data_IF_754970391349
#
_entry.id   IF_754970391349
#
_cell.length_a   1.000
_cell.length_b   1.000
_cell.length_c   1.000
_cell.angle_alpha   90.00
_cell.angle_beta   90.00
_cell.angle_gamma   90.00
#
_symmetry.space_group_name_H-M   'P 1'
#
loop_
_entity.id
_entity.type
_entity.pdbx_description
1 polymer ?
#
# COMPACT_ATOMS: atom_id res chain seq x y z
N UNK A 1 -17.62 11.08 -3.17
CA UNK A 1 -16.16 11.22 -2.65
C UNK A 1 -14.82 9.72 -2.61
N UNK A 2 -15.60 9.31 -1.79
CA UNK A 2 -14.33 7.65 -1.66
C UNK A 2 -14.22 6.91 -2.61
N UNK A 3 -15.12 6.62 -2.83
CA UNK A 3 -15.40 5.61 -4.58
C UNK A 3 -15.02 5.91 -5.45
N UNK A 4 -14.88 7.48 -6.11
CA UNK A 4 -14.42 8.13 -7.02
C UNK A 4 -12.72 7.93 -6.92
N UNK A 5 -12.05 8.25 -5.47
CA UNK A 5 -10.91 8.24 -5.31
C UNK A 5 -10.22 6.47 -5.52
N UNK A 6 -10.67 5.78 -5.34
CA UNK A 6 -10.94 4.29 -5.52
C UNK A 6 -10.78 4.09 -6.87
N UNK A 7 -11.69 4.30 -7.67
CA UNK A 7 -11.98 4.07 -8.95
C UNK A 7 -10.48 4.84 -10.27
N UNK A 8 -10.23 5.87 -9.45
CA UNK A 8 -8.81 6.97 -10.20
C UNK A 8 -7.94 5.82 -9.33
N UNK A 9 -7.47 5.09 -8.35
CA UNK A 9 -6.62 4.79 -7.88
C UNK A 9 -6.42 3.29 -8.40
N UNK A 10 -7.17 2.98 -8.84
CA UNK A 10 -7.22 1.59 -9.77
C UNK A 10 -7.14 1.71 -10.92
N UNK A 11 -7.76 3.09 -12.23
CA UNK A 11 -8.03 2.93 -13.12
C UNK A 11 -6.03 3.78 -13.51
N UNK A 12 -5.59 4.58 -12.65
CA UNK A 12 -4.14 4.96 -12.57
C UNK A 12 -3.13 3.48 -12.73
N UNK A 13 -3.51 2.70 -11.69
CA UNK A 13 -3.03 1.45 -11.22
C UNK A 13 -2.94 0.42 -13.11
N UNK A 14 -4.17 0.47 -13.17
CA UNK A 14 -4.03 -0.10 -14.59
C UNK A 14 -3.19 0.24 -15.82
N UNK A 15 -3.19 1.74 -15.90
CA UNK A 15 -2.61 2.09 -16.87
C UNK A 15 -1.17 2.07 -16.04
N UNK A 16 -0.64 2.34 -15.33
CA UNK A 16 0.82 2.15 -15.01
C UNK A 16 1.32 0.80 -14.93
N UNK A 17 0.77 -0.28 -15.40
CA UNK A 17 0.85 -1.87 -15.43
C UNK A 17 0.89 -1.82 -16.98
N UNK A 18 -0.01 -1.47 -17.93
CA UNK A 18 0.13 -1.61 -18.82
C UNK A 18 1.15 -0.38 -19.75
N UNK A 19 1.82 0.46 -18.61
CA UNK A 19 2.80 1.34 -19.00
C UNK A 19 4.41 0.57 -19.12
N UNK A 20 4.23 -0.54 -17.93
CA UNK A 20 5.26 -1.08 -17.38
C UNK A 20 6.02 -0.21 -16.63
N UNK A 21 5.53 0.23 -15.77
CA UNK A 21 5.73 1.68 -14.66
C UNK A 21 6.69 0.31 -13.12
N UNK A 22 5.53 -0.22 -13.16
CA UNK A 22 6.09 -0.96 -11.22
C UNK A 22 7.05 -1.65 -11.31
N UNK A 23 7.90 -2.18 -12.91
CA UNK A 23 9.05 -2.86 -12.47
C UNK A 23 10.08 -3.52 -11.54
N UNK A 24 10.02 -2.92 -10.61
CA UNK A 24 10.71 -2.97 -9.32
C UNK A 24 9.96 -2.44 -7.87
N UNK A 25 9.26 -1.40 -7.74
CA UNK A 25 8.71 -1.12 -6.28
C UNK A 25 7.56 -0.57 -6.56
N UNK A 26 6.30 -0.77 -5.97
CA UNK A 26 5.04 -0.70 -5.69
C UNK A 26 5.16 1.04 -5.17
N UNK A 27 4.68 1.72 -6.13
CA UNK A 27 4.32 2.97 -6.64
C UNK A 27 3.38 3.38 -4.88
N UNK A 28 3.50 4.42 -3.96
CA UNK A 28 1.84 5.14 -3.56
C UNK A 28 1.14 5.79 -4.92
N UNK A 29 -0.47 5.74 -4.60
CA UNK A 29 -1.37 6.84 -5.63
C UNK A 29 -0.78 7.93 -6.18
N UNK A 30 -0.21 8.89 -5.24
CA UNK A 30 0.27 10.45 -5.27
C UNK A 30 1.55 10.40 -5.86
N UNK A 31 2.87 9.15 -6.41
CA UNK A 31 3.80 9.10 -7.20
C UNK A 31 3.67 8.69 -8.23
N UNK A 32 2.31 7.71 -8.55
CA UNK A 32 1.97 7.01 -9.96
C UNK A 32 1.50 7.88 -10.40
N UNK A 33 0.61 8.84 -10.05
CA UNK A 33 -0.32 9.91 -11.16
C UNK A 33 1.20 10.59 -11.52
N UNK A 34 2.07 11.08 -10.45
CA UNK A 34 3.00 12.14 -10.86
C UNK A 34 4.04 11.65 -11.61
N UNK A 35 4.72 10.18 -11.91
CA UNK A 35 5.25 9.38 -12.58
C UNK A 35 4.76 9.42 -14.17
N UNK A 36 3.53 9.55 -14.15
CA UNK A 36 2.91 9.46 -15.25
C UNK A 36 2.43 10.27 -16.10
N UNK A 37 2.58 12.13 -15.48
CA UNK A 37 2.58 12.79 -15.94
C UNK A 37 3.65 13.48 -16.21
N UNK A 38 5.04 13.06 -15.89
CA UNK A 38 6.65 13.33 -16.04
C UNK A 38 7.18 12.30 -16.68
N UNK A 39 6.35 11.41 -17.60
CA UNK A 39 6.87 10.95 -18.46
C UNK A 39 5.50 11.20 -19.73
N UNK A 40 4.77 12.30 -19.92
CA UNK A 40 4.33 12.66 -20.86
C UNK A 40 3.00 11.91 -21.09
N UNK A 41 2.70 10.63 -20.34
CA UNK A 41 1.69 9.74 -20.58
C UNK A 41 -0.03 9.77 -19.88
N UNK A 42 -0.14 11.37 -19.23
CA UNK A 42 -0.75 11.66 -18.76
C UNK A 42 -1.12 13.49 -19.05
N UNK A 43 -2.02 14.12 -19.74
CA UNK A 43 -1.86 15.77 -20.11
C UNK A 43 -1.97 16.10 -18.42
N UNK A 44 -1.29 17.57 -18.49
CA UNK A 44 -1.73 18.20 -17.20
C UNK A 44 -3.20 18.03 -16.74
N UNK A 45 -4.40 18.30 -17.86
CA UNK A 45 -5.18 18.38 -16.96
C UNK A 45 -5.77 17.50 -16.75
N UNK A 46 -5.93 15.85 -16.80
CA UNK A 46 -5.63 14.82 -16.42
C UNK A 46 -5.27 14.61 -15.05
N UNK A 47 -4.00 14.77 -15.21
CA UNK A 47 -3.16 15.31 -13.55
C UNK A 47 -3.80 16.10 -13.01
N UNK A 48 -4.45 17.11 -13.33
CA UNK A 48 -5.00 17.88 -11.74
C UNK A 48 -6.47 17.24 -11.83
N UNK A 49 -7.01 16.73 -12.35
CA UNK A 49 -8.34 15.94 -11.94
C UNK A 49 -8.16 15.10 -11.33
N UNK A 50 -7.56 13.89 -11.71
CA UNK A 50 -6.84 12.95 -10.82
C UNK A 50 -6.09 13.37 -9.22
N UNK A 51 -5.49 14.16 -9.22
CA UNK A 51 -4.96 14.98 -8.26
C UNK A 51 -5.98 15.85 -7.20
N UNK A 52 -7.29 16.30 -7.88
CA UNK A 52 -7.90 16.75 -6.82
C UNK A 52 -9.39 15.83 -6.41
N UNK A 53 -9.30 14.70 -7.16
CA UNK A 53 -9.77 13.34 -6.89
C UNK A 53 -9.22 12.93 -5.44
N UNK A 54 -7.62 12.38 -5.65
CA UNK A 54 -7.23 12.41 -5.22
C UNK A 54 -7.19 12.90 -3.28
N UNK A 55 -7.09 14.19 -4.17
CA UNK A 55 -6.59 15.21 -2.41
C UNK A 55 -8.67 15.58 -1.85
N UNK A 56 -9.46 15.45 -2.68
CA UNK A 56 -11.19 15.46 -2.03
C UNK A 56 -11.74 14.35 -1.45
N UNK A 57 -10.87 13.29 -1.96
CA UNK A 57 -11.29 11.56 -1.50
C UNK A 57 -10.49 11.31 -0.11
N UNK A 58 -9.44 12.06 0.04
CA UNK A 58 -8.78 11.99 1.02
C UNK A 58 -9.19 12.31 2.71
N UNK A 59 -9.96 13.92 1.93
CA UNK A 59 -10.91 14.95 2.92
C UNK A 59 -11.53 14.06 3.30
N UNK A 60 -12.93 13.43 2.48
CA UNK A 60 -13.88 13.20 2.84
C UNK A 60 -13.67 11.95 3.65
N UNK A 61 -12.46 10.58 3.53
CA UNK A 61 -11.96 9.73 4.64
C UNK A 61 -11.79 10.16 6.28
N UNK A 62 -11.17 11.44 6.23
CA UNK A 62 -10.79 11.80 7.23
C UNK A 62 -11.74 12.77 8.06
N UNK A 63 -12.37 13.36 7.23
CA UNK A 63 -13.69 14.76 8.07
C UNK A 63 -15.34 13.80 7.77
N UNK A 64 -15.82 13.43 8.71
CA UNK A 64 -16.88 12.85 8.69
C UNK A 64 -18.18 14.65 8.95
N UNK A 65 -17.80 15.43 8.34
CA UNK A 65 -18.63 15.98 7.89
C UNK A 65 -19.38 16.18 6.78
N UNK A 66 -20.55 16.69 6.62
CA UNK A 66 -21.21 16.46 5.41
C UNK A 66 -20.66 16.86 4.17
N UNK A 67 -20.59 16.69 3.07
CA UNK A 67 -19.73 16.55 2.16
C UNK A 67 -20.59 17.34 0.91
N UNK A 68 -20.39 18.94 0.58
CA UNK A 68 -20.91 19.59 -0.08
C UNK A 68 -21.61 19.19 -1.56
N UNK A 69 -22.78 19.17 -1.97
CA UNK A 69 -23.34 18.62 -3.42
C UNK A 69 -22.65 19.45 -4.71
N UNK A 70 -22.02 20.40 -3.98
CA UNK A 70 -21.06 20.91 -5.27
C UNK A 70 -19.36 19.81 -5.66
N UNK A 71 -19.22 19.59 -4.24
CA UNK A 71 -18.24 18.68 -4.32
C UNK A 71 -18.65 17.25 -4.82
N UNK A 72 -19.57 16.80 -5.04
CA UNK A 72 -20.18 15.65 -5.51
C UNK A 72 -20.67 15.91 -6.59
N UNK A 73 -20.89 16.68 -7.16
CA UNK A 73 -21.27 17.17 -8.36
C UNK A 73 -19.89 17.55 -9.23
N UNK A 74 -18.90 17.67 -8.88
CA UNK A 74 -18.20 18.16 -9.53
C UNK A 74 -17.37 16.96 -9.73
N UNK A 75 -17.09 15.96 -8.99
CA UNK A 75 -16.20 14.56 -8.37
C UNK A 75 -17.01 14.04 -9.47
N UNK A 76 -18.26 13.92 -10.00
CA UNK A 76 -19.28 13.66 -11.31
C UNK A 76 -18.05 13.99 -12.51
N UNK A 77 -18.36 15.41 -13.06
CA UNK A 77 -17.87 15.76 -13.74
C UNK A 77 -16.11 15.56 -14.40
N UNK A 78 -15.58 15.65 -13.53
CA UNK A 78 -14.21 14.82 -13.15
C UNK A 78 -13.75 13.36 -13.66
N UNK A 79 -15.01 12.53 -12.89
CA UNK A 79 -14.75 11.37 -13.07
C UNK A 79 -15.17 10.64 -14.18
N UNK A 80 -16.13 11.46 -15.38
CA UNK A 80 -16.50 11.05 -16.58
C UNK A 80 -15.46 11.69 -17.71
N UNK A 81 -15.04 13.03 -17.51
CA UNK A 81 -13.49 13.49 -18.02
C UNK A 81 -12.61 12.22 -18.24
N UNK A 82 -12.34 11.74 -16.92
CA UNK A 82 -11.08 10.76 -16.77
C UNK A 82 -11.23 9.35 -17.39
N UNK A 83 -12.64 9.54 -17.57
CA UNK A 83 -13.05 8.18 -17.86
C UNK A 83 -13.31 7.92 -19.45
N UNK A 84 -13.73 9.63 -20.13
CA UNK A 84 -13.59 9.19 -21.84
C UNK A 84 -12.43 9.54 -22.06
N UNK A 85 -11.49 10.08 -21.68
CA UNK A 85 -9.90 9.99 -21.90
C UNK A 85 -9.41 8.49 -22.10
N UNK A 86 -9.49 7.92 -21.03
CA UNK A 86 -9.17 6.78 -20.85
C UNK A 86 -9.77 5.86 -22.04
N UNK A 87 -10.73 6.49 -22.36
CA UNK A 87 -11.42 5.49 -23.39
C UNK A 87 -10.78 5.26 -25.10
N UNK A 88 -10.62 6.83 -24.88
CA UNK A 88 -10.24 7.43 -26.44
C UNK A 88 -8.51 6.75 -26.25
N UNK A 89 -7.62 6.77 -25.22
CA UNK A 89 -6.42 6.25 -25.41
C UNK A 89 -6.33 5.09 -25.17
N UNK A 90 -6.80 4.50 -24.26
CA UNK A 90 -6.37 3.01 -23.80
C UNK A 90 -7.88 2.01 -24.05
N UNK A 91 -8.93 1.93 -24.88
CA UNK A 91 -9.66 1.12 -24.85
C UNK A 91 -9.83 1.18 -26.50
N UNK A 92 -10.61 2.24 -27.21
CA UNK A 92 -10.68 2.86 -28.50
C UNK A 92 -10.43 3.54 -29.45
N UNK A 93 -9.79 3.75 -30.30
CA UNK A 93 -9.48 5.03 -31.12
C UNK A 93 -10.60 5.48 -32.23
N UNK A 94 -11.66 4.68 -31.79
CA UNK A 94 -12.85 5.24 -32.33
C UNK A 94 -13.99 5.21 -31.66
N UNK A 95 -13.97 5.23 -30.97
CA UNK A 95 -14.70 6.39 -29.18
C UNK A 95 -14.99 7.65 -29.57
N UNK A 96 -16.04 7.59 -29.92
CA UNK A 96 -16.69 9.09 -29.66
C UNK A 96 -17.19 9.39 -28.69
N UNK A 97 -16.20 10.42 -27.90
CA UNK A 97 -16.93 11.16 -26.43
C UNK A 97 -17.94 11.72 -26.44
N UNK A 98 -19.16 10.98 -25.54
CA UNK A 98 -19.96 11.37 -25.63
C UNK A 98 -20.56 12.87 -24.59
N UNK A 99 -21.36 13.70 -24.63
CA UNK A 99 -21.68 14.97 -24.20
C UNK A 99 -21.78 14.80 -22.74
N UNK A 100 -21.59 15.01 -21.66
CA UNK A 100 -21.41 15.19 -20.25
C UNK A 100 -23.24 15.64 -19.97
N UNK A 101 -23.93 14.36 -19.50
CA UNK A 101 -25.11 14.61 -18.89
C UNK A 101 -25.00 14.85 -16.60
N UNK A 102 -25.51 16.12 -16.62
CA UNK A 102 -25.76 16.19 -15.23
C UNK A 102 -26.68 14.81 -14.80
N UNK A 103 -26.69 14.49 -13.40
CA UNK A 103 -27.39 13.57 -13.06
C UNK A 103 -28.75 14.39 -12.30
N UNK A 104 -29.82 15.11 -13.67
CA UNK A 104 -31.18 15.58 -12.92
C UNK A 104 -32.12 14.20 -11.98
N UNK A 105 -32.56 15.03 -11.09
CA UNK A 105 -33.33 14.55 -10.52
C UNK A 105 -34.76 14.14 -10.56
N UNK A 106 -35.12 14.10 -12.11
CA UNK A 106 -35.81 13.91 -13.10
C UNK A 106 -36.62 12.32 -13.08
N UNK A 107 -37.51 11.75 -12.39
CA UNK A 107 -38.86 10.90 -12.28
C UNK A 107 -37.91 9.56 -12.93
N UNK A 108 -36.85 9.21 -13.01
CA UNK A 108 -36.32 7.83 -13.47
C UNK A 108 -35.92 7.26 -12.08
N UNK A 109 -36.78 6.93 -10.99
CA UNK A 109 -35.98 5.66 -10.22
C UNK A 109 -35.38 4.60 -11.08
N UNK A 110 -34.41 4.55 -11.86
CA UNK A 110 -33.74 3.62 -11.84
C UNK A 110 -33.62 2.00 -10.76
N UNK A 111 -34.43 1.35 -11.66
CA UNK A 111 -35.35 0.35 -10.35
C UNK A 111 -33.86 -0.79 -9.96
N UNK A 112 -33.45 -1.28 -8.96
CA UNK A 112 -32.35 -1.93 -8.94
C UNK A 112 -32.17 -3.07 -10.09
N UNK A 113 -33.38 -3.34 -10.71
CA UNK A 113 -33.78 -4.96 -11.28
C UNK A 113 -32.89 -4.30 -12.51
N UNK A 114 -32.94 -3.28 -13.26
CA UNK A 114 -33.01 -2.64 -14.66
C UNK A 114 -31.49 -2.13 -14.64
N UNK A 115 -30.97 -1.91 -13.29
CA UNK A 115 -29.11 -1.63 -13.23
C UNK A 115 -29.24 -3.46 -13.79
N UNK A 116 -29.08 -4.70 -12.51
CA UNK A 116 -28.52 -5.36 -12.50
C UNK A 116 -28.90 -6.40 -13.66
N UNK A 117 -29.84 -5.43 -15.00
CA UNK A 117 -30.41 -6.65 -16.21
C UNK A 117 -29.45 -6.05 -17.48
N UNK A 118 -28.98 -4.84 -16.80
CA UNK A 118 -27.76 -3.59 -17.96
C UNK A 118 -26.43 -4.53 -17.28
N UNK A 119 -26.03 -4.36 -15.95
CA UNK A 119 -24.59 -4.96 -15.37
C UNK A 119 -24.54 -6.38 -16.03
N UNK A 120 -25.49 -7.59 -15.41
CA UNK A 120 -25.10 -8.85 -15.14
C UNK A 120 -24.58 -9.38 -16.88
N UNK A 121 -24.55 -9.10 -17.84
CA UNK A 121 -24.32 -9.15 -19.53
C UNK A 121 -23.06 -8.96 -19.61
N UNK A 122 -22.47 -7.59 -18.76
CA UNK A 122 -21.10 -7.62 -18.91
C UNK A 122 -20.14 -7.84 -17.48
N UNK A 123 -20.90 -8.23 -16.36
CA UNK A 123 -19.97 -9.05 -15.63
C UNK A 123 -19.97 -10.46 -15.85
N UNK A 124 -21.36 -10.70 -16.57
CA UNK A 124 -21.12 -12.19 -16.65
C UNK A 124 -19.82 -12.74 -17.99
N UNK A 125 -19.88 -11.49 -19.23
CA UNK A 125 -18.98 -11.84 -20.40
C UNK A 125 -17.43 -11.46 -19.93
N UNK A 126 -17.28 -10.58 -18.91
CA UNK A 126 -16.38 -10.27 -17.89
C UNK A 126 -16.03 -11.33 -17.88
N UNK A 127 -16.39 -12.08 -16.44
CA UNK A 127 -16.26 -13.42 -15.36
C UNK A 127 -16.08 -14.47 -16.57
N UNK A 128 -16.42 -14.67 -17.96
CA UNK A 128 -16.35 -15.54 -18.92
C UNK A 128 -14.97 -15.58 -19.17
N UNK A 129 -14.59 -14.45 -20.01
CA UNK A 129 -13.70 -14.13 -20.23
C UNK A 129 -12.25 -14.27 -19.23
N UNK A 130 -12.61 -13.81 -17.87
CA UNK A 130 -11.46 -14.05 -16.94
C UNK A 130 -11.49 -15.52 -16.46
N UNK A 131 -12.53 -16.53 -16.46
CA UNK A 131 -12.17 -18.19 -16.64
C UNK A 131 -11.39 -18.91 -17.41
N UNK A 132 -12.06 -18.32 -18.94
CA UNK A 132 -11.35 -18.55 -20.05
C UNK A 132 -9.34 -18.07 -19.88
N UNK A 133 -9.46 -17.33 -19.54
CA UNK A 133 -7.55 -16.70 -19.14
C UNK A 133 -7.52 -17.60 -18.24
N UNK A 134 -8.08 -18.41 -17.12
CA UNK A 134 -7.37 -18.63 -15.87
C UNK A 134 -7.58 -20.39 -16.36
N UNK A 135 -8.03 -20.84 -17.31
CA UNK A 135 -8.09 -22.44 -17.67
C UNK A 135 -6.52 -22.78 -18.44
N UNK A 136 -6.73 -21.47 -19.28
CA UNK A 136 -5.48 -21.43 -20.35
C UNK A 136 -4.02 -21.15 -19.48
N UNK A 137 -3.95 -20.21 -18.19
CA UNK A 137 -2.92 -20.38 -17.42
C UNK A 137 -2.84 -21.49 -16.72
N UNK A 138 -3.78 -22.33 -16.28
CA UNK A 138 -3.36 -22.84 -15.28
C UNK A 138 -3.12 -24.95 -16.19
N UNK A 139 -3.86 -24.74 -17.67
CA UNK A 139 -2.63 -25.27 -18.20
C UNK A 139 -1.31 -25.31 -18.94
N UNK A 140 -1.02 -23.62 -19.06
CA UNK A 140 0.86 -23.23 -18.98
C UNK A 140 1.33 -23.96 -17.83
N UNK A 141 0.84 -23.28 -16.88
CA UNK A 141 1.26 -23.77 -15.41
C UNK A 141 1.15 -25.75 -15.41
N UNK A 142 0.45 -26.90 -15.57
CA UNK A 142 0.72 -28.29 -15.86
C UNK A 142 1.69 -28.11 -17.10
N UNK A 143 1.97 -27.92 -17.85
CA UNK A 143 3.01 -28.22 -18.92
C UNK A 143 4.42 -27.58 -18.38
N UNK A 144 4.43 -26.63 -17.92
CA UNK A 144 6.14 -25.76 -17.13
C UNK A 144 6.25 -27.16 -16.18
N UNK A 145 5.38 -27.57 -15.56
CA UNK A 145 5.13 -28.49 -14.56
C UNK A 145 5.58 -30.11 -14.84
N UNK A 146 5.33 -30.58 -15.67
CA UNK A 146 5.50 -31.68 -16.23
C UNK A 146 6.96 -31.79 -17.38
N UNK A 147 7.50 -30.66 -17.14
CA UNK A 147 8.65 -30.48 -18.34
C UNK A 147 9.52 -30.41 -16.98
N UNK A 148 9.53 -30.03 -15.72
CA UNK A 148 10.45 -29.80 -14.56
C UNK A 148 10.35 -31.22 -14.50
N UNK A 149 9.13 -31.76 -14.36
CA UNK A 149 9.30 -33.17 -13.63
C UNK A 149 9.97 -34.59 -14.61
N UNK A 150 10.14 -34.15 -15.99
CA UNK A 150 10.77 -35.06 -17.04
C UNK A 150 12.84 -34.83 -16.71
N UNK A 151 12.69 -33.57 -16.73
CA UNK A 151 14.00 -33.21 -16.35
C UNK A 151 14.61 -33.41 -15.01
N UNK A 152 14.08 -33.75 -14.05
CA UNK A 152 14.01 -33.91 -12.58
C UNK A 152 14.72 -35.80 -12.26
N UNK A 153 14.30 -36.35 -13.57
CA UNK A 153 14.64 -37.81 -13.45
C UNK A 153 16.04 -38.26 -13.85
N UNK A 154 16.82 -37.75 -14.60
CA UNK A 154 17.66 -38.02 -14.86
C UNK A 154 19.06 -37.85 -14.12
N UNK A 155 19.33 -37.09 -13.29
CA UNK A 155 20.86 -37.35 -12.31
C UNK A 155 20.51 -38.42 -10.90
N UNK A 156 20.96 -38.98 -10.41
CA UNK A 156 21.01 -39.76 -9.15
C UNK A 156 21.74 -40.57 -9.12
N UNK A 157 22.75 -40.15 -8.52
CA UNK A 157 23.66 -41.09 -7.32
C UNK A 157 24.58 -41.05 -5.90
N UNK A 158 23.45 -41.46 -5.36
CA UNK A 158 23.83 -41.15 -4.01
C UNK A 158 24.98 -42.01 -3.14
N UNK A 159 25.67 -41.36 -2.12
CA UNK A 159 25.76 -41.89 -0.51
C UNK A 159 25.30 -41.25 0.63
N UNK A 160 24.94 -41.56 2.00
CA UNK A 160 24.94 -42.65 2.56
C UNK A 160 24.06 -42.36 4.46
N UNK A 161 23.80 -43.41 4.74
CA UNK A 161 23.66 -43.05 6.38
C UNK A 161 24.69 -42.62 7.21
N UNK A 162 24.82 -42.07 8.61
CA UNK A 162 24.13 -43.28 10.22
C UNK A 162 23.40 -42.01 10.86
N UNK A 163 22.47 -41.42 11.83
CA UNK A 163 21.52 -42.80 12.36
C UNK A 163 20.94 -42.50 13.58
N UNK A 164 21.14 -42.95 15.23
CA UNK A 164 20.19 -42.60 16.27
C UNK A 164 20.80 -43.25 17.71
N UNK A 165 20.98 -43.21 18.69
CA UNK A 165 19.56 -43.12 19.41
C UNK A 165 19.22 -42.46 20.52
N UNK A 166 18.23 -42.33 20.93
CA UNK A 166 17.60 -42.62 22.65
C UNK A 166 17.83 -41.33 23.88
N UNK A 167 16.28 -41.18 24.22
CA UNK A 167 15.59 -41.06 25.36
C UNK A 167 16.50 -40.82 26.68
N UNK A 168 16.16 -40.00 27.89
CA UNK A 168 14.57 -40.89 28.62
C UNK A 168 14.55 -39.23 29.76
N UNK A 169 13.13 -39.03 29.65
CA UNK A 169 12.83 -37.77 31.29
C UNK A 169 13.27 -36.42 31.40
N UNK A 170 12.84 -35.68 32.14
CA UNK A 170 11.58 -35.38 32.98
C UNK A 170 11.04 -34.31 33.20
N UNK A 171 9.76 -34.52 33.49
CA UNK A 171 8.66 -33.79 34.51
C UNK A 171 9.01 -32.41 35.12
N UNK A 172 7.94 -31.47 35.21
CA UNK A 172 6.85 -30.86 35.28
C UNK A 172 5.95 -29.80 35.18
N UNK A 173 4.73 -29.10 35.21
CA UNK A 173 3.99 -28.23 35.67
C UNK A 173 2.97 -27.42 34.23
N UNK A 174 2.15 -27.02 34.52
CA UNK A 174 1.33 -27.00 33.18
C UNK A 174 1.10 -24.82 33.95
N UNK A 175 0.96 -24.59 32.82
CA UNK A 175 0.01 -22.92 32.74
C UNK A 175 -0.61 -22.88 31.23
N UNK A 176 -2.08 -23.13 31.26
CA UNK A 176 -3.03 -22.37 30.85
C UNK A 176 -2.67 -22.23 29.46
N UNK A 177 -3.96 -22.70 28.47
CA UNK A 177 -3.82 -22.88 26.84
C UNK A 177 -5.09 -21.05 26.79
N UNK A 178 -4.36 -20.02 26.05
CA UNK A 178 -5.42 -19.18 25.65
C UNK A 178 -4.29 -18.45 25.18
N UNK A 179 -4.33 -17.61 23.55
CA UNK A 179 -5.30 -17.41 23.04
C UNK A 179 -5.07 -17.24 21.54
N UNK A 180 -4.80 -17.32 20.25
CA UNK A 180 -5.04 -16.43 18.91
C UNK A 180 -3.85 -15.27 18.82
N UNK A 181 -3.30 -15.56 17.47
CA UNK A 181 -2.56 -14.47 16.98
C UNK A 181 -3.46 -13.04 16.53
N UNK A 182 -3.86 -12.74 17.17
CA UNK A 182 -4.91 -11.09 17.82
C UNK A 182 -3.86 -10.34 17.29
N UNK A 183 -4.05 -9.74 16.41
CA UNK A 183 -3.10 -9.23 15.60
C UNK A 183 -3.80 -7.48 16.58
N UNK A 184 -3.50 -6.83 17.17
CA UNK A 184 -3.42 -5.48 17.65
C UNK A 184 -3.30 -4.54 16.55
N UNK A 185 -4.47 -3.91 16.53
CA UNK A 185 -4.53 -2.84 15.55
C UNK A 185 -3.27 -1.82 16.30
N UNK A 186 -2.34 -1.48 15.45
CA UNK A 186 -1.17 -0.59 15.00
C UNK A 186 -1.28 0.59 16.29
N UNK A 187 -2.33 1.43 16.05
CA UNK A 187 -3.12 2.42 17.09
C UNK A 187 -2.86 2.22 18.76
N UNK A 188 -3.34 0.75 18.69
CA UNK A 188 -3.34 0.43 20.64
C UNK A 188 -1.93 -0.18 20.34
N UNK A 189 -0.82 -0.22 19.97
CA UNK A 189 0.42 -0.80 20.23
C UNK A 189 1.45 0.24 20.06
N UNK A 190 1.00 1.48 19.33
CA UNK A 190 1.88 2.81 19.67
C UNK A 190 1.27 3.36 20.99
N UNK A 191 -0.30 3.44 21.47
CA UNK A 191 -0.69 3.43 22.66
C UNK A 191 -0.04 3.45 24.12
N UNK A 192 0.08 1.80 23.79
CA UNK A 192 0.99 0.90 24.98
C UNK A 192 2.70 1.43 24.76
N UNK A 193 3.05 1.58 23.15
CA UNK A 193 4.51 1.75 23.90
C UNK A 193 4.98 2.99 24.27
N UNK A 194 4.07 3.86 23.83
CA UNK A 194 4.05 5.48 24.74
C UNK A 194 3.57 5.63 26.42
N UNK A 195 2.59 4.42 26.48
CA UNK A 195 2.48 4.19 27.89
C UNK A 195 3.73 3.40 28.44
N UNK A 196 4.43 2.84 28.14
CA UNK A 196 5.63 2.27 28.84
C UNK A 196 6.63 3.21 29.19
N UNK A 197 7.09 4.38 27.63
CA UNK A 197 8.20 5.65 28.05
C UNK A 197 7.77 6.45 28.44
N UNK A 198 6.71 7.06 29.22
CA UNK A 198 6.26 7.68 30.13
C UNK A 198 6.34 7.47 31.58
N UNK A 199 5.56 5.86 31.73
CA UNK A 199 6.58 5.34 32.88
C UNK A 199 7.94 5.34 33.22
N UNK A 200 9.15 5.24 32.17
CA UNK A 200 10.22 5.35 31.84
C UNK A 200 10.80 6.51 32.20
N UNK A 201 10.50 7.72 32.58
CA UNK A 201 10.31 9.19 32.32
C UNK A 201 11.08 9.78 30.66
N UNK A 202 10.55 8.91 30.05
CA UNK A 202 10.55 10.07 28.62
C UNK A 202 9.41 10.76 28.26
N UNK A 203 9.59 11.90 27.81
CA UNK A 203 8.53 12.89 27.51
C UNK A 203 8.60 13.10 25.91
N UNK A 204 7.61 13.47 25.56
CA UNK A 204 7.39 13.53 24.17
C UNK A 204 7.57 14.93 23.46
N UNK A 205 9.20 15.20 22.86
CA UNK A 205 9.96 16.61 22.62
C UNK A 205 9.14 17.30 20.65
N UNK A 206 9.01 15.79 20.62
CA UNK A 206 8.15 16.09 19.16
C UNK A 206 7.38 15.12 18.26
N UNK A 207 6.19 15.53 17.76
CA UNK A 207 5.30 14.79 16.73
C UNK A 207 5.16 14.85 15.39
N UNK A 208 4.99 13.81 14.93
CA UNK A 208 4.84 13.95 13.54
C UNK A 208 3.58 13.00 13.02
N UNK A 209 2.64 13.08 11.92
CA UNK A 209 1.55 11.79 11.56
C UNK A 209 2.11 10.39 11.11
N UNK A 210 3.45 10.12 11.53
CA UNK A 210 4.31 8.83 11.12
C UNK A 210 5.78 8.90 12.16
N UNK A 211 5.99 9.93 12.99
CA UNK A 211 6.96 9.86 14.01
C UNK A 211 7.12 10.28 15.14
N UNK A 212 7.56 9.87 16.09
CA UNK A 212 7.63 10.95 17.93
C UNK A 212 9.09 10.52 18.18
N UNK A 213 9.52 11.77 18.21
CA UNK A 213 10.81 12.24 19.39
C UNK A 213 10.25 11.84 20.74
N UNK A 214 10.61 10.84 21.22
CA UNK A 214 10.90 11.13 22.86
C UNK A 214 12.46 11.20 23.20
N UNK A 215 12.46 11.82 24.83
CA UNK A 215 13.51 11.75 25.54
C UNK A 215 13.21 11.88 26.76
N UNK A 216 14.38 11.20 27.53
CA UNK A 216 14.46 11.02 28.63
C UNK A 216 14.77 12.08 29.53
N UNK A 217 13.98 12.25 30.93
CA UNK A 217 14.21 13.49 31.77
C UNK A 217 15.51 14.09 31.99
N UNK A 218 15.99 12.76 32.73
CA UNK A 218 17.27 13.23 33.75
C UNK A 218 18.56 13.06 32.75
N UNK A 219 18.39 11.75 31.99
CA UNK A 219 19.88 11.75 31.12
C UNK A 219 19.78 12.02 29.81
N UNK A 220 18.83 12.85 29.48
CA UNK A 220 18.76 13.11 28.24
C UNK A 220 18.81 12.83 26.60
N UNK A 221 18.97 11.36 26.55
CA UNK A 221 18.78 10.29 26.16
C UNK A 221 17.64 10.25 24.58
N UNK A 222 17.76 10.26 23.37
CA UNK A 222 16.71 10.27 22.66
C UNK A 222 16.09 9.36 22.24
N UNK A 223 15.07 8.85 21.99
CA UNK A 223 14.64 7.80 20.86
C UNK A 223 13.25 8.16 20.19
N UNK A 224 13.00 7.29 19.14
CA UNK A 224 12.53 7.55 18.25
C UNK A 224 11.25 6.50 18.17
N UNK A 225 10.08 6.48 18.20
CA UNK A 225 9.16 5.81 17.94
C UNK A 225 8.23 6.15 16.13
N UNK A 226 8.83 5.22 15.20
CA UNK A 226 8.46 5.04 13.63
C UNK A 226 7.15 4.69 13.34
N UNK A 227 6.08 5.13 12.97
CA UNK A 227 4.61 4.64 12.82
C UNK A 227 4.54 4.07 11.51
N UNK A 228 5.26 3.18 11.00
CA UNK A 228 5.28 2.85 9.66
C UNK A 228 4.31 1.40 9.07
N UNK A 229 4.83 0.53 8.55
CA UNK A 229 3.73 -0.34 8.49
C UNK A 229 3.89 -1.43 9.76
N UNK A 230 4.42 -1.13 10.50
CA UNK A 230 5.14 -1.64 11.85
C UNK A 230 5.68 -0.74 12.67
N UNK A 231 5.57 -0.88 14.22
CA UNK A 231 5.92 0.72 15.15
C UNK A 231 7.32 -0.01 15.22
N UNK A 232 8.35 0.47 14.52
CA UNK A 232 9.53 0.24 15.27
C UNK A 232 9.98 1.58 16.05
N UNK A 233 10.97 1.16 16.87
CA UNK A 233 11.89 1.67 18.06
C UNK A 233 13.19 1.59 17.79
N UNK A 234 14.01 3.14 17.23
CA UNK A 234 15.11 3.51 17.18
C UNK A 234 15.69 3.98 18.30
N UNK A 235 16.69 4.46 18.46
CA UNK A 235 17.87 4.67 19.79
C UNK A 235 18.68 6.16 18.51
N UNK A 236 19.06 7.02 19.19
CA UNK A 236 19.60 7.87 18.91
C UNK A 236 20.98 7.38 18.21
N UNK A 237 21.90 7.58 17.41
CA UNK A 237 23.33 7.25 17.48
C UNK A 237 24.14 7.41 18.18
N UNK A 238 24.68 8.25 19.16
CA UNK A 238 25.21 9.07 19.96
C UNK A 238 24.54 8.38 21.43
N UNK A 239 23.35 7.49 21.40
CA UNK A 239 23.40 6.60 22.39
C UNK A 239 24.29 5.05 21.79
N UNK A 240 23.75 4.90 20.51
CA UNK A 240 24.30 3.54 20.22
C UNK A 240 26.17 3.59 20.23
N UNK A 241 27.14 5.00 20.47
CA UNK A 241 27.92 4.65 20.67
C UNK A 241 28.44 3.60 22.56
N UNK A 242 27.77 3.44 23.23
CA UNK A 242 28.12 3.12 24.49
C UNK A 242 27.90 1.96 24.73
N UNK A 243 26.92 0.94 24.09
CA UNK A 243 26.73 -0.53 24.36
C UNK A 243 26.75 -1.39 23.05
N UNK A 244 27.68 -2.47 23.27
CA UNK A 244 27.59 -3.30 21.97
C UNK A 244 26.52 -4.46 22.53
N UNK A 245 25.70 -4.46 23.28
CA UNK A 245 24.31 -5.21 23.48
C UNK A 245 23.22 -4.70 22.76
N UNK A 246 22.95 -3.16 22.67
CA UNK A 246 22.41 -3.00 21.92
C UNK A 246 22.37 -2.86 19.99
N UNK A 247 23.37 -3.70 19.49
CA UNK A 247 23.30 -3.46 18.31
C UNK A 247 22.51 -4.42 17.32
N UNK A 248 21.60 -3.97 17.44
CA UNK A 248 20.85 -4.96 15.96
C UNK A 248 21.33 -4.86 15.10
N UNK A 249 21.17 -6.11 13.97
CA UNK A 249 21.40 -6.23 12.80
C UNK A 249 20.85 -5.40 11.85
N UNK A 250 19.89 -4.76 12.48
CA UNK A 250 19.37 -3.09 11.45
C UNK A 250 20.24 -2.41 10.46
N UNK A 251 19.58 -1.68 8.95
CA UNK A 251 19.97 -0.89 8.09
C UNK A 251 19.65 0.26 9.02
N UNK A 252 20.87 1.28 9.02
CA UNK A 252 20.79 2.70 9.70
C UNK A 252 20.06 3.27 8.62
N UNK A 253 18.77 3.79 9.75
CA UNK A 253 17.28 4.36 8.64
C UNK A 253 18.07 6.22 9.17
N UNK A 254 17.40 6.80 8.15
CA UNK A 254 17.24 7.98 8.01
C UNK A 254 15.84 9.01 8.45
N UNK A 255 15.57 9.79 8.73
CA UNK A 255 14.84 10.41 8.85
C UNK A 255 14.92 12.30 8.99
N UNK A 256 14.26 12.77 7.93
CA UNK A 256 14.23 14.18 7.53
C UNK A 256 12.79 14.88 8.29
N UNK A 257 11.89 14.15 9.05
CA UNK A 257 10.76 14.85 9.79
C UNK A 257 10.77 14.85 11.21
N UNK A 258 12.43 14.66 11.60
CA UNK A 258 12.63 14.72 13.21
C UNK A 258 13.78 15.57 12.85
N UNK A 259 13.63 16.82 14.41
CA UNK A 259 14.65 17.60 14.87
C UNK A 259 15.86 17.16 15.17
N UNK A 260 16.08 16.42 15.75
CA UNK A 260 17.13 16.22 16.81
C UNK A 260 17.88 14.88 15.88
N UNK A 261 16.87 13.78 15.16
CA UNK A 261 17.31 12.67 14.28
C UNK A 261 18.72 13.25 13.12
N UNK A 262 19.48 12.58 13.08
CA UNK A 262 21.05 12.54 12.33
C UNK A 262 20.69 12.92 11.07
N UNK A 263 20.89 13.99 9.97
CA UNK A 263 20.87 14.05 8.42
C UNK A 263 21.98 14.10 7.90
N UNK A 264 22.12 13.21 6.90
CA UNK A 264 23.07 12.84 6.16
C UNK A 264 23.37 14.29 5.46
N UNK A 265 24.72 15.02 5.13
CA UNK A 265 25.21 15.59 4.41
C UNK A 265 25.05 15.25 3.12
N UNK A 266 24.28 15.72 2.53
CA UNK A 266 24.18 15.82 0.69
C UNK A 266 25.96 15.92 -0.03
N UNK A 267 26.58 14.85 0.04
CA UNK A 267 28.21 15.26 -0.87
C UNK A 267 27.69 14.93 -1.89
N UNK A 268 26.68 16.39 -2.72
CA UNK A 268 26.20 16.06 -4.17
C UNK A 268 27.80 17.36 -4.59
N UNK A 269 28.19 16.57 -5.63
CA UNK A 269 29.25 16.91 -6.48
C UNK A 269 28.42 18.71 -6.80
N UNK A 270 29.61 19.82 -7.01
CA UNK A 270 28.65 20.92 -7.86
C UNK A 270 29.10 21.04 -9.02
N UNK A 271 28.04 20.89 -9.69
CA UNK A 271 28.40 21.05 -11.20
C UNK A 271 28.86 22.89 -11.74
N UNK A 272 30.11 22.29 -11.93
CA UNK A 272 29.90 23.69 -13.15
C UNK A 272 30.28 23.27 -14.65
#
# INVERSE_FOLDING_TARGET
MVQARLFCEKLVKTISVSEGLEKVYPLKPVERIYKLYRQDLIPAEIYLHLDWIRKSGNKAAHYVKEVDMKDVLEAHKLLFKISCWYMEVYVSHEFITPEYKLPTNGSNRVNASDLDNIIKPYIVQTMQRVDEFREEFIKQLEAIKEEKNTEAARDNVPPQTIGSPRNTDMQTMKKHQRSSDEKLPLRKEKEHLLGIFYKNNFAVTYETAKSIELQHTVINEVVYLLDNRETSIVLHPETFERDDNLKSKGKVRSSTALKQFPKHKNNGQSLI
#
